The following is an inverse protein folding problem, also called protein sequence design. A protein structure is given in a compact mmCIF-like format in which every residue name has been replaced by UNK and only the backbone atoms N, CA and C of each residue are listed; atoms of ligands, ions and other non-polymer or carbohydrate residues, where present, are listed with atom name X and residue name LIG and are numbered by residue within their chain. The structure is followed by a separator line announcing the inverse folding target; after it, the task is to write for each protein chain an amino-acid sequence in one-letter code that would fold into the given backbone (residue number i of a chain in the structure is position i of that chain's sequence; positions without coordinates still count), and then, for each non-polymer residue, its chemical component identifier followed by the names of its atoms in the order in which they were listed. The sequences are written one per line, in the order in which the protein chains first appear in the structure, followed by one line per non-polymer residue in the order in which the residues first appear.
data_IF_199086219778
#
_entry.id   IF_199086219778
#
_cell.length_a   1.000
_cell.length_b   1.000
_cell.length_c   1.000
_cell.angle_alpha   90.00
_cell.angle_beta   90.00
_cell.angle_gamma   90.00
#
_symmetry.space_group_name_H-M   'P 1'
#
loop_
_entity.id
_entity.type
_entity.pdbx_description
1 polymer ?
#
# COMPACT_ATOMS: atom_id res chain seq x y z
N UNK A 1 -15.74 -16.82 7.89
CA UNK A 1 -15.48 -14.68 8.69
C UNK A 1 -15.35 -14.67 6.59
N UNK A 2 -16.36 -13.71 6.28
CA UNK A 2 -16.35 -13.91 4.54
C UNK A 2 -15.96 -12.12 4.39
N UNK A 3 -14.51 -12.29 3.98
CA UNK A 3 -13.73 -11.16 3.70
C UNK A 3 -14.33 -10.60 2.26
N UNK A 4 -15.25 -9.90 2.33
CA UNK A 4 -16.05 -9.21 1.48
C UNK A 4 -15.07 -8.11 1.71
N UNK A 5 -13.98 -7.98 0.53
CA UNK A 5 -13.19 -6.92 0.55
C UNK A 5 -14.15 -6.04 -0.53
N UNK A 6 -14.52 -5.12 0.73
CA UNK A 6 -15.32 -4.05 0.86
C UNK A 6 -14.74 -2.91 1.09
N UNK A 7 -15.16 -1.69 0.67
CA UNK A 7 -14.78 -0.25 1.42
C UNK A 7 -15.29 -0.24 2.72
N UNK A 8 -14.65 -0.19 3.67
CA UNK A 8 -15.93 0.22 5.30
C UNK A 8 -16.79 1.96 4.80
N UNK A 9 -16.35 2.93 4.31
CA UNK A 9 -16.59 3.82 3.96
C UNK A 9 -17.96 4.14 2.85
N UNK A 10 -17.61 3.62 1.39
CA UNK A 10 -18.45 3.55 0.79
C UNK A 10 -19.18 2.27 0.02
N UNK A 11 -18.82 1.31 0.95
CA UNK A 11 -19.23 -0.52 0.60
C UNK A 11 -18.79 -1.09 -0.59
N UNK A 12 -18.50 -0.43 -1.15
CA UNK A 12 -17.53 -0.53 -2.53
C UNK A 12 -17.09 -1.75 -2.60
N UNK A 13 -17.30 -2.55 -3.30
CA UNK A 13 -16.02 -3.75 -3.23
C UNK A 13 -14.85 -2.88 -4.25
N UNK A 14 -13.92 -3.75 -3.32
CA UNK A 14 -12.77 -3.35 -3.59
C UNK A 14 -12.10 -4.33 -4.35
N UNK A 15 -11.28 -4.34 -5.69
CA UNK A 15 -10.60 -5.27 -6.29
C UNK A 15 -9.00 -4.63 -6.53
N UNK A 16 -9.01 -3.57 -6.55
CA UNK A 16 -7.56 -3.23 -6.36
C UNK A 16 -7.36 -1.79 -5.27
N UNK A 17 -6.01 -1.03 -5.23
CA UNK A 17 -6.71 0.04 -4.04
C UNK A 17 -5.42 1.05 -4.41
N UNK A 18 -5.34 2.18 -4.74
CA UNK A 18 -4.43 3.46 -5.38
C UNK A 18 -3.62 3.51 -4.10
N UNK A 19 -2.13 3.44 -4.41
CA UNK A 19 -0.90 3.78 -3.58
C UNK A 19 -0.36 4.90 -3.95
N UNK A 20 -0.53 5.49 -2.86
CA UNK A 20 -0.25 7.17 -2.79
C UNK A 20 1.31 7.30 -1.65
N UNK A 21 2.29 8.10 -2.58
CA UNK A 21 3.42 8.42 -1.40
C UNK A 21 2.88 9.63 -0.33
N UNK A 22 3.50 9.48 0.39
CA UNK A 22 2.87 10.22 1.67
C UNK A 22 4.26 10.60 2.65
N UNK A 23 4.57 11.81 3.14
CA UNK A 23 5.21 11.74 4.39
C UNK A 23 4.57 11.13 5.84
N UNK A 24 4.91 10.63 6.32
CA UNK A 24 4.81 9.85 7.59
C UNK A 24 5.69 11.01 8.97
N UNK A 25 4.56 11.48 10.17
CA UNK A 25 5.53 12.41 10.61
C UNK A 25 5.82 11.02 12.10
N UNK A 26 7.03 11.10 12.56
CA UNK A 26 7.32 10.33 13.78
C UNK A 26 8.42 10.73 14.55
N UNK A 27 7.69 11.47 15.56
CA UNK A 27 7.96 12.61 16.46
C UNK A 27 8.75 13.60 16.00
N UNK A 28 8.50 14.67 15.18
CA UNK A 28 8.89 15.74 14.53
C UNK A 28 10.00 15.24 13.19
N UNK A 29 10.05 13.99 13.34
CA UNK A 29 10.79 14.04 11.48
C UNK A 29 9.90 13.46 10.73
N UNK A 30 10.20 13.97 9.40
CA UNK A 30 9.60 13.39 8.01
C UNK A 30 10.33 12.19 7.73
N UNK A 31 9.52 10.96 7.73
CA UNK A 31 9.54 9.53 6.94
C UNK A 31 9.08 8.97 5.49
N UNK A 32 9.42 9.09 4.78
CA UNK A 32 8.79 8.31 3.55
C UNK A 32 7.94 7.31 3.64
N UNK A 33 6.74 7.59 3.86
CA UNK A 33 5.65 6.25 3.65
C UNK A 33 4.76 6.47 2.30
N UNK A 34 4.08 5.64 2.44
CA UNK A 34 2.96 5.49 1.51
C UNK A 34 1.34 5.16 1.87
N UNK A 35 0.08 5.22 1.44
CA UNK A 35 -1.00 5.37 1.78
C UNK A 35 -1.61 4.24 0.63
N UNK A 36 -2.78 3.49 1.35
CA UNK A 36 -3.83 2.71 0.14
C UNK A 36 -5.16 3.37 0.08
N UNK A 37 -5.70 3.95 -0.81
CA UNK A 37 -6.85 4.51 -0.92
C UNK A 37 -7.72 3.49 -1.69
N UNK A 38 -9.08 3.67 -0.77
CA UNK A 38 -10.13 3.26 -2.10
C UNK A 38 -10.29 3.68 -3.02
N UNK A 39 -10.31 3.35 -4.29
CA UNK A 39 -10.54 3.82 -5.57
C UNK A 39 -11.74 4.12 -6.28
N UNK A 40 -12.89 4.15 -5.76
CA UNK A 40 -14.43 4.51 -5.62
C UNK A 40 -14.31 5.80 -4.99
N UNK A 41 -13.98 6.01 -4.01
CA UNK A 41 -14.08 6.83 -2.97
C UNK A 41 -13.34 7.68 -2.61
N UNK A 42 -11.47 7.61 -2.37
CA UNK A 42 -10.01 7.65 -2.05
C UNK A 42 -10.23 7.71 -0.43
N UNK A 43 -11.11 6.92 0.03
CA UNK A 43 -10.80 7.09 1.48
C UNK A 43 -9.62 6.14 1.60
N UNK A 44 -8.94 6.60 3.09
CA UNK A 44 -7.51 5.69 3.73
C UNK A 44 -8.12 4.15 4.11
N UNK A 45 -7.44 3.37 3.35
CA UNK A 45 -7.45 2.14 3.55
C UNK A 45 -6.18 1.72 4.73
N UNK A 46 -4.99 2.14 4.76
CA UNK A 46 -4.07 2.19 5.23
C UNK A 46 -3.16 2.93 5.00
N UNK A 47 -1.77 3.02 5.98
CA UNK A 47 -0.94 4.01 6.05
C UNK A 47 0.50 2.50 6.41
N UNK A 48 1.48 2.54 5.35
CA UNK A 48 2.69 1.68 5.79
C UNK A 48 3.98 2.49 5.53
N UNK A 49 4.86 2.64 5.90
CA UNK A 49 6.31 2.68 6.20
C UNK A 49 6.58 2.29 4.19
N UNK A 50 7.61 3.58 3.50
CA UNK A 50 7.34 2.89 2.24
C UNK A 50 6.93 2.33 1.65
N UNK A 51 6.02 1.54 1.20
CA UNK A 51 5.87 0.36 0.75
C UNK A 51 5.94 0.22 -0.43
N UNK A 52 7.09 1.46 -1.62
CA UNK A 52 7.64 0.97 -2.54
C UNK A 52 9.00 0.83 -2.68
N UNK A 53 9.76 0.81 -1.52
CA UNK A 53 11.07 0.53 -1.27
C UNK A 53 11.08 -1.13 -1.07
N UNK A 54 10.18 -1.74 -0.59
CA UNK A 54 10.21 -3.07 -0.27
C UNK A 54 10.00 -3.85 -1.48
N UNK A 55 8.92 -3.06 -2.56
CA UNK A 55 9.33 -4.38 -3.75
C UNK A 55 10.29 -4.40 -4.48
N UNK A 56 11.39 -3.16 -4.60
CA UNK A 56 12.48 -3.95 -5.18
C UNK A 56 13.74 -4.56 -4.51
N UNK A 57 13.46 -4.21 -3.13
CA UNK A 57 14.28 -5.82 -2.73
C UNK A 57 13.88 -6.61 -3.09
N UNK A 58 12.44 -7.06 -2.86
CA UNK A 58 12.20 -8.63 -3.30
C UNK A 58 12.96 -9.25 -4.84
N UNK A 59 12.62 -8.26 -5.67
CA UNK A 59 12.65 -8.85 -7.39
C UNK A 59 14.51 -8.66 -7.21
N UNK A 60 15.06 -7.85 -6.34
CA UNK A 60 16.88 -8.11 -6.88
C UNK A 60 17.33 -9.53 -6.23
N UNK A 61 16.17 -10.54 -5.15
CA UNK A 61 16.61 -11.82 -4.45
C UNK A 61 16.87 -12.70 -5.37
N UNK A 62 15.76 -13.09 -6.47
CA UNK A 62 16.16 -13.98 -7.42
C UNK A 62 17.37 -14.09 -8.31
N UNK A 63 17.98 -15.21 -7.63
CA UNK A 63 19.25 -15.25 -8.75
C UNK A 63 18.43 -15.72 -9.60
N UNK A 64 19.24 -15.82 -10.89
CA UNK A 64 18.85 -16.00 -12.47
C UNK A 64 19.46 -17.52 -12.07
N UNK A 65 18.15 -18.56 -11.97
CA UNK A 65 18.86 -20.22 -12.79
C UNK A 65 19.20 -20.02 -14.13
N UNK A 66 20.55 -19.60 -14.66
CA UNK A 66 21.30 -20.07 -15.78
C UNK A 66 21.19 -21.10 -15.80
N UNK A 67 20.33 -21.57 -16.76
CA UNK A 67 20.45 -23.05 -17.57
C UNK A 67 21.71 -23.77 -18.48
#
# INVERSE_FOLDING_TARGET
MTTTGKCPKCEEQITETIASKVPLNNNGKSIKGGMYLCPHCSSVLGVQFDPFAQASMTAAQIPRQEN
#
